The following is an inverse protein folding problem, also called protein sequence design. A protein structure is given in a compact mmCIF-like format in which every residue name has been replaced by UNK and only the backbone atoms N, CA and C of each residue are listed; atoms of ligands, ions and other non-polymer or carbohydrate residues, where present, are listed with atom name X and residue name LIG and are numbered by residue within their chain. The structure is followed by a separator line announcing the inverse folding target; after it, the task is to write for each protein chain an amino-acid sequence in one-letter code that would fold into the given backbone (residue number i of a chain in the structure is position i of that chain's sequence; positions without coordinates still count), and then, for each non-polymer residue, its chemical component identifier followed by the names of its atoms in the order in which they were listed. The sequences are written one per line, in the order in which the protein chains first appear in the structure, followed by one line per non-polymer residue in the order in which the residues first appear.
data_IF_355455044384
#
_entry.id   IF_355455044384
#
_cell.length_a   1.000
_cell.length_b   1.000
_cell.length_c   1.000
_cell.angle_alpha   90.00
_cell.angle_beta   90.00
_cell.angle_gamma   90.00
#
_symmetry.space_group_name_H-M   'P 1'
#
loop_
_entity.id
_entity.type
_entity.pdbx_description
1 polymer ?
#
# COMPACT_ATOMS: atom_id res chain seq x y z
N UNK A 1 -77.21 -21.55 45.09
CA UNK A 1 -77.19 -22.62 44.20
C UNK A 1 -76.47 -22.15 42.53
N UNK A 2 -75.46 -21.87 42.28
CA UNK A 2 -74.67 -22.30 40.84
C UNK A 2 -74.93 -21.11 39.91
N UNK A 3 -73.66 -20.44 39.38
CA UNK A 3 -73.10 -19.59 38.37
C UNK A 3 -73.68 -19.28 37.07
N UNK A 4 -74.09 -18.47 36.14
CA UNK A 4 -72.83 -18.35 34.91
C UNK A 4 -73.05 -17.13 33.93
N UNK A 5 -71.86 -16.85 33.95
CA UNK A 5 -70.80 -16.39 33.20
C UNK A 5 -71.62 -15.18 31.82
N UNK A 6 -70.91 -14.32 31.87
CA UNK A 6 -70.71 -13.01 30.92
C UNK A 6 -70.51 -13.93 29.90
N UNK A 7 -70.77 -13.27 27.93
CA UNK A 7 -70.07 -13.39 27.30
C UNK A 7 -69.43 -12.14 26.48
N UNK A 8 -68.33 -11.40 26.27
CA UNK A 8 -68.27 -10.73 25.81
C UNK A 8 -67.96 -11.29 24.55
N UNK A 9 -68.53 -10.71 23.20
CA UNK A 9 -67.86 -10.56 21.89
C UNK A 9 -66.01 -9.85 21.70
N UNK A 10 -65.30 -10.59 20.99
CA UNK A 10 -64.42 -9.88 20.89
C UNK A 10 -64.06 -9.84 19.21
N UNK A 11 -63.80 -8.31 19.19
CA UNK A 11 -63.38 -7.36 18.12
C UNK A 11 -61.95 -7.64 17.21
N UNK A 12 -62.14 -8.42 16.55
CA UNK A 12 -60.38 -8.57 15.74
C UNK A 12 -60.18 -7.57 15.00
N UNK A 13 -59.03 -6.51 15.80
CA UNK A 13 -57.74 -5.97 15.18
C UNK A 13 -57.08 -6.65 14.30
N UNK A 14 -57.10 -6.14 13.25
CA UNK A 14 -55.89 -5.94 12.03
C UNK A 14 -54.71 -4.90 12.26
N UNK A 15 -53.87 -5.90 12.77
CA UNK A 15 -52.46 -5.02 12.92
C UNK A 15 -51.86 -4.80 11.34
N UNK A 16 -51.93 -3.59 11.05
CA UNK A 16 -50.74 -3.76 9.76
C UNK A 16 -49.29 -3.67 9.91
N UNK A 17 -48.85 -4.71 9.90
CA UNK A 17 -47.29 -4.85 10.33
C UNK A 17 -46.70 -4.19 9.50
N UNK A 18 -45.76 -2.54 9.47
CA UNK A 18 -45.35 -1.94 8.63
C UNK A 18 -43.59 -2.58 8.61
N UNK A 19 -43.54 -3.55 7.67
CA UNK A 19 -42.33 -3.93 7.13
C UNK A 19 -40.59 -2.65 6.94
N UNK A 20 -40.52 -2.40 8.27
CA UNK A 20 -39.15 -1.52 7.50
C UNK A 20 -37.91 -2.42 7.35
N UNK A 21 -37.73 -2.02 5.86
CA UNK A 21 -36.80 -2.34 5.24
C UNK A 21 -35.51 -1.37 5.44
N UNK A 22 -34.68 -1.78 6.33
CA UNK A 22 -33.57 -1.32 7.27
C UNK A 22 -32.18 -1.47 5.42
N UNK A 23 -32.27 -0.65 4.79
CA UNK A 23 -31.25 -0.14 3.95
C UNK A 23 -29.46 0.23 4.78
N UNK A 24 -29.01 -1.73 4.80
CA UNK A 24 -27.86 -1.25 5.06
C UNK A 24 -26.59 -0.75 4.69
N UNK A 25 -26.50 0.78 4.86
CA UNK A 25 -25.32 1.82 4.23
C UNK A 25 -24.43 0.79 4.86
N UNK A 26 -23.40 0.03 3.39
CA UNK A 26 -22.36 0.05 3.86
C UNK A 26 -21.43 1.19 4.17
N UNK A 27 -20.98 1.35 5.09
CA UNK A 27 -20.22 2.77 6.05
C UNK A 27 -18.48 2.04 5.15
N UNK A 28 -18.84 3.44 3.91
CA UNK A 28 -17.39 3.02 3.10
C UNK A 28 -16.14 3.33 3.89
N UNK A 29 -15.42 2.46 4.14
CA UNK A 29 -14.46 2.62 5.09
C UNK A 29 -13.62 3.79 4.91
N UNK A 30 -13.39 4.94 5.28
CA UNK A 30 -12.56 6.09 5.27
C UNK A 30 -11.20 5.08 5.44
N UNK A 31 -9.88 5.50 4.10
CA UNK A 31 -8.78 4.89 4.38
C UNK A 31 -7.85 5.30 5.18
N UNK A 32 -7.04 4.30 5.68
CA UNK A 32 -6.61 4.96 7.40
C UNK A 32 -5.31 5.63 6.73
N UNK A 33 -4.80 6.70 7.28
CA UNK A 33 -3.32 7.33 6.81
C UNK A 33 -2.46 6.76 6.63
N UNK A 34 -2.56 5.06 7.21
CA UNK A 34 -1.26 4.11 7.19
C UNK A 34 -1.78 2.71 6.27
N UNK A 35 -0.98 2.17 5.59
CA UNK A 35 -1.63 0.69 5.20
C UNK A 35 -1.53 -0.33 6.36
N UNK A 36 -2.67 -1.15 6.01
CA UNK A 36 -3.48 -2.38 6.85
C UNK A 36 -2.27 -3.06 6.48
N UNK A 37 -1.37 -3.78 7.41
CA UNK A 37 -0.97 -5.04 7.31
C UNK A 37 -1.17 -6.21 7.98
N UNK A 38 -0.99 -7.07 7.40
CA UNK A 38 -1.88 -8.33 7.57
C UNK A 38 -0.87 -9.32 8.30
N UNK A 39 -0.45 -10.13 8.86
CA UNK A 39 0.54 -11.17 8.82
C UNK A 39 1.72 -11.20 7.96
N UNK A 40 2.08 -12.81 7.68
CA UNK A 40 3.25 -12.55 7.31
C UNK A 40 3.34 -13.06 5.75
N UNK A 41 4.23 -12.18 4.67
CA UNK A 41 3.90 -12.70 2.97
C UNK A 41 5.32 -13.14 2.78
N UNK A 42 5.49 -14.17 1.76
CA UNK A 42 6.84 -14.36 0.91
C UNK A 42 7.16 -12.80 0.17
N UNK A 43 8.41 -12.69 0.56
CA UNK A 43 9.25 -11.69 -0.39
C UNK A 43 9.34 -11.80 -1.81
N UNK A 44 9.15 -10.57 -2.94
CA UNK A 44 9.00 -11.13 -4.11
C UNK A 44 10.89 -12.09 -4.15
N UNK A 45 10.34 -12.80 -5.52
CA UNK A 45 12.11 -13.54 -5.18
C UNK A 45 12.97 -12.71 -5.97
N UNK A 46 13.26 -11.75 -6.51
CA UNK A 46 13.97 -10.88 -7.36
C UNK A 46 14.47 -10.24 -5.63
N UNK A 47 13.91 -9.76 -4.83
CA UNK A 47 14.31 -9.43 -3.61
C UNK A 47 15.14 -10.14 -2.54
N UNK A 48 14.82 -11.65 -2.80
CA UNK A 48 15.17 -12.57 -1.83
C UNK A 48 16.56 -12.59 -2.49
N UNK A 49 16.72 -12.95 -3.35
CA UNK A 49 18.35 -12.99 -4.86
C UNK A 49 18.88 -11.64 -4.30
N UNK A 50 18.09 -10.78 -4.41
CA UNK A 50 19.31 -9.38 -4.18
C UNK A 50 19.74 -9.18 -2.90
N UNK A 51 19.11 -9.86 -1.38
CA UNK A 51 19.63 -9.97 -0.20
C UNK A 51 20.38 -11.16 -0.11
N UNK A 52 20.88 -12.03 -1.06
CA UNK A 52 21.83 -13.36 -1.43
C UNK A 52 22.84 -12.39 -1.89
N UNK A 53 22.86 -11.15 -2.83
CA UNK A 53 23.92 -10.66 -3.88
C UNK A 53 24.40 -9.28 -2.91
N UNK A 54 23.55 -8.61 -2.08
CA UNK A 54 23.48 -7.61 -1.23
C UNK A 54 23.42 -7.92 0.44
N UNK A 55 23.97 -8.81 1.47
CA UNK A 55 23.35 -9.01 2.49
C UNK A 55 23.23 -7.75 3.45
N UNK A 56 24.01 -6.91 3.38
CA UNK A 56 24.58 -5.45 3.81
C UNK A 56 22.95 -4.70 4.02
N UNK A 57 22.17 -5.15 3.17
CA UNK A 57 20.89 -4.36 2.57
C UNK A 57 19.95 -5.12 3.22
N UNK A 58 20.03 -6.17 3.66
CA UNK A 58 19.30 -6.70 4.45
C UNK A 58 18.72 -6.99 5.78
N UNK A 59 20.26 -6.73 6.38
CA UNK A 59 20.25 -7.13 7.77
C UNK A 59 20.24 -5.98 8.43
N UNK A 60 19.31 -5.19 8.69
CA UNK A 60 18.70 -4.08 9.55
C UNK A 60 17.15 -4.32 9.63
N UNK A 61 17.29 -3.70 10.77
CA UNK A 61 15.80 -4.18 11.39
C UNK A 61 15.50 -2.96 12.36
N UNK A 62 14.47 -3.12 13.03
CA UNK A 62 13.81 -2.19 13.94
C UNK A 62 12.84 -3.05 14.83
N UNK A 63 13.12 -3.51 16.78
CA UNK A 63 11.92 -3.27 17.30
C UNK A 63 10.54 -2.14 17.44
N UNK A 64 10.97 -0.90 17.25
CA UNK A 64 10.21 -0.03 17.12
C UNK A 64 10.17 0.61 15.94
N UNK A 65 9.67 0.93 14.57
CA UNK A 65 9.66 1.54 13.67
C UNK A 65 9.34 2.50 13.55
N UNK A 66 9.91 3.24 13.42
CA UNK A 66 9.65 5.14 12.84
C UNK A 66 8.81 5.40 12.17
N UNK A 67 8.35 6.60 12.69
CA UNK A 67 7.50 7.60 11.50
C UNK A 67 7.90 8.39 11.36
N UNK A 68 8.29 8.97 10.66
CA UNK A 68 9.14 10.33 10.42
C UNK A 68 8.05 11.29 10.22
N UNK A 69 8.68 12.44 11.31
CA UNK A 69 7.91 14.13 11.49
C UNK A 69 8.12 14.69 9.67
N UNK A 70 6.91 15.00 9.10
CA UNK A 70 7.71 15.50 7.52
C UNK A 70 7.61 16.85 7.91
N UNK A 71 8.93 17.75 7.85
CA UNK A 71 9.60 19.06 7.92
C UNK A 71 9.10 19.32 6.48
N UNK A 72 9.67 20.50 6.18
CA UNK A 72 9.63 21.38 4.89
C UNK A 72 11.06 20.59 4.05
N UNK A 73 11.77 20.36 5.00
CA UNK A 73 13.35 19.90 4.52
C UNK A 73 13.17 18.74 4.21
N UNK A 74 12.38 17.52 4.93
CA UNK A 74 12.56 16.24 4.78
C UNK A 74 10.95 15.92 3.73
N UNK A 75 10.28 17.22 3.26
CA UNK A 75 9.74 17.28 1.92
C UNK A 75 9.86 17.36 0.66
N UNK A 76 11.35 18.33 1.15
CA UNK A 76 12.32 18.76 0.32
C UNK A 76 13.00 17.65 -1.04
N UNK A 77 13.91 16.69 0.27
CA UNK A 77 14.49 15.40 -0.05
C UNK A 77 13.87 14.47 -0.63
N UNK A 78 12.41 14.50 -0.18
CA UNK A 78 11.53 13.22 -1.03
C UNK A 78 11.53 13.67 -2.49
N UNK A 79 11.09 14.91 -2.70
CA UNK A 79 10.52 16.02 -4.02
C UNK A 79 11.81 15.64 -5.14
N UNK A 80 13.16 15.85 -4.50
CA UNK A 80 14.20 15.91 -4.93
C UNK A 80 14.83 14.57 -5.52
N UNK A 81 14.90 13.90 -4.54
CA UNK A 81 14.89 12.38 -4.90
C UNK A 81 14.27 11.10 -5.79
N UNK A 82 12.83 11.49 -5.57
CA UNK A 82 11.98 11.38 -6.65
C UNK A 82 11.95 11.53 -7.96
N UNK A 83 12.30 13.17 -8.19
CA UNK A 83 12.21 13.35 -9.63
C UNK A 83 13.63 13.07 -9.97
N UNK A 84 14.89 13.38 -9.44
CA UNK A 84 15.95 12.70 -9.43
C UNK A 84 16.42 11.57 -10.15
N UNK A 85 16.22 10.70 -9.53
CA UNK A 85 16.03 9.04 -9.87
C UNK A 85 15.28 8.85 -10.84
N UNK A 86 14.05 9.20 -10.95
CA UNK A 86 12.88 9.20 -12.38
C UNK A 86 13.85 9.55 -13.79
N UNK A 87 14.67 10.64 -13.41
CA UNK A 87 15.55 11.64 -14.88
C UNK A 87 16.54 10.80 -14.72
N UNK A 88 16.91 9.80 -13.61
CA UNK A 88 18.50 9.59 -14.22
C UNK A 88 18.45 7.86 -14.50
N UNK A 89 16.97 7.05 -14.28
CA UNK A 89 17.33 5.85 -14.60
C UNK A 89 16.11 5.52 -15.72
N UNK A 90 16.73 4.98 -17.24
CA UNK A 90 15.89 5.25 -18.32
C UNK A 90 14.97 3.76 -18.12
N UNK A 91 14.26 3.80 -18.15
CA UNK A 91 13.09 2.65 -18.56
C UNK A 91 13.14 1.75 -19.68
N UNK A 92 13.88 0.79 -18.83
CA UNK A 92 14.16 -0.84 -19.42
C UNK A 92 13.87 -1.85 -18.81
N UNK A 93 13.56 -2.85 -19.17
CA UNK A 93 13.09 -3.72 -18.64
C UNK A 93 14.02 -5.24 -18.53
N UNK A 94 13.69 -5.94 -16.97
CA UNK A 94 14.69 -7.00 -17.16
C UNK A 94 15.43 -7.46 -17.73
N UNK A 95 14.61 -7.98 -18.59
CA UNK A 95 14.33 -9.31 -20.13
C UNK A 95 15.03 -8.35 -21.09
N UNK A 96 15.59 -6.93 -21.14
CA UNK A 96 16.43 -6.14 -22.36
C UNK A 96 17.86 -5.67 -21.48
N UNK A 97 17.29 -5.59 -20.22
CA UNK A 97 19.23 -5.72 -19.19
C UNK A 97 20.05 -7.15 -19.30
N UNK A 98 18.88 -7.87 -18.78
CA UNK A 98 20.05 -8.97 -18.08
C UNK A 98 19.16 -10.45 -18.75
N UNK A 99 18.65 -9.89 -19.70
CA UNK A 99 18.03 -11.15 -20.53
C UNK A 99 17.05 -12.44 -19.27
N UNK A 100 16.84 -11.99 -18.42
CA UNK A 100 15.80 -12.66 -17.07
C UNK A 100 14.95 -11.66 -16.58
N UNK A 101 13.65 -12.40 -16.22
CA UNK A 101 13.13 -11.43 -15.54
C UNK A 101 13.04 -10.93 -13.65
N UNK A 102 12.70 -10.04 -13.33
CA UNK A 102 12.86 -10.00 -11.85
C UNK A 102 14.41 -9.65 -11.20
N UNK A 103 15.31 -9.20 -12.13
CA UNK A 103 16.47 -9.44 -11.75
C UNK A 103 16.58 -7.91 -10.59
N UNK A 104 16.66 -7.97 -9.32
CA UNK A 104 16.70 -6.88 -8.25
C UNK A 104 18.25 -6.73 -8.32
N UNK A 105 18.63 -5.42 -8.70
CA UNK A 105 19.39 -4.93 -8.25
C UNK A 105 19.81 -3.49 -8.30
N UNK A 106 20.82 -2.32 -8.43
CA UNK A 106 21.01 -1.22 -8.51
C UNK A 106 20.89 -0.86 -9.81
N UNK A 107 20.09 0.72 -10.47
CA UNK A 107 20.86 0.71 -11.32
C UNK A 107 21.98 1.32 -11.89
N UNK A 108 22.38 0.70 -13.41
CA UNK A 108 23.59 1.32 -13.29
C UNK A 108 22.92 2.39 -15.32
N UNK A 109 22.21 3.32 -15.19
CA UNK A 109 21.42 4.10 -15.51
C UNK A 109 20.46 3.77 -16.34
N UNK A 110 20.08 3.04 -16.17
CA UNK A 110 18.73 1.85 -16.26
C UNK A 110 18.32 0.90 -15.84
N UNK A 111 17.05 0.34 -16.05
CA UNK A 111 16.50 -0.31 -15.00
C UNK A 111 14.72 -0.43 -15.11
N UNK A 112 13.95 -1.46 -14.29
CA UNK A 112 12.57 -1.12 -14.23
C UNK A 112 11.93 -0.59 -12.97
N UNK A 113 11.02 -1.19 -12.32
CA UNK A 113 10.48 -0.79 -11.08
C UNK A 113 11.35 -1.04 -9.83
N UNK A 114 12.07 -2.03 -9.65
CA UNK A 114 12.44 -2.55 -8.77
C UNK A 114 14.54 -1.58 -8.34
N UNK A 115 14.74 -1.42 -9.66
CA UNK A 115 15.72 -0.53 -9.52
C UNK A 115 15.64 0.88 -9.36
N UNK A 116 14.56 1.42 -9.25
CA UNK A 116 14.22 2.53 -9.00
C UNK A 116 13.73 3.09 -7.57
N UNK A 117 13.37 1.93 -6.98
CA UNK A 117 12.68 1.94 -5.58
C UNK A 117 13.83 1.36 -4.95
N UNK A 118 15.08 0.43 -5.17
CA UNK A 118 16.26 0.42 -4.44
C UNK A 118 17.01 1.56 -4.19
N UNK A 119 17.28 2.19 -5.45
CA UNK A 119 18.07 3.95 -5.58
C UNK A 119 17.33 4.80 -4.64
N UNK A 120 15.87 4.70 -5.24
CA UNK A 120 15.45 5.92 -4.12
C UNK A 120 15.83 5.48 -2.35
N UNK A 121 15.26 4.44 -2.28
CA UNK A 121 15.61 3.65 -0.68
C UNK A 121 17.33 3.78 -0.25
N UNK A 122 18.15 3.61 -1.01
CA UNK A 122 19.52 4.16 -0.92
C UNK A 122 19.87 5.54 -0.42
N UNK A 123 19.14 5.89 -0.95
CA UNK A 123 19.57 7.83 -1.36
C UNK A 123 19.19 8.71 -0.21
N UNK A 124 18.25 7.81 -0.02
CA UNK A 124 17.25 8.78 1.43
C UNK A 124 17.83 8.26 2.59
N UNK A 125 18.15 7.01 2.45
CA UNK A 125 18.23 6.42 3.81
C UNK A 125 20.62 7.16 3.75
N UNK A 126 21.20 7.32 3.30
CA UNK A 126 22.08 8.20 2.87
C UNK A 126 22.15 9.30 3.33
N UNK A 127 20.40 9.93 3.27
CA UNK A 127 20.12 11.61 3.34
C UNK A 127 19.59 11.10 5.00
N UNK A 128 20.10 10.70 5.59
CA UNK A 128 19.90 9.82 7.51
C UNK A 128 18.36 9.37 7.56
N UNK A 129 17.72 9.37 6.37
CA UNK A 129 16.13 8.97 6.60
C UNK A 129 16.24 7.45 7.09
N UNK A 130 15.24 6.89 8.03
CA UNK A 130 15.17 5.30 8.91
C UNK A 130 14.93 4.74 7.83
N UNK A 131 15.68 3.69 7.45
CA UNK A 131 15.47 2.35 6.82
C UNK A 131 14.16 1.58 7.00
N UNK A 132 13.66 1.84 8.16
CA UNK A 132 12.80 1.19 9.00
C UNK A 132 11.13 1.80 8.47
N UNK A 133 11.22 3.80 7.85
CA UNK A 133 10.15 3.87 7.28
C UNK A 133 10.44 4.06 5.80
N UNK A 134 11.56 3.76 5.04
CA UNK A 134 11.52 3.77 3.80
C UNK A 134 11.55 2.32 2.90
N UNK A 135 10.33 1.89 2.91
CA UNK A 135 9.45 0.44 2.89
C UNK A 135 8.96 0.08 1.10
N UNK A 136 10.11 -1.11 1.04
CA UNK A 136 9.50 -1.37 -0.88
C UNK A 136 8.24 -2.14 -0.81
N UNK A 137 7.39 -1.71 -1.65
CA UNK A 137 5.74 -1.98 -1.72
C UNK A 137 5.42 -2.30 -3.04
N UNK A 138 5.09 -4.02 -2.82
CA UNK A 138 4.52 -4.58 -4.13
C UNK A 138 2.88 -4.43 -4.38
N UNK A 139 2.90 -3.45 -5.49
CA UNK A 139 1.44 -3.20 -5.91
C UNK A 139 1.08 -3.99 -6.85
N UNK A 140 -0.35 -3.99 -7.43
CA UNK A 140 -0.48 -4.16 -8.44
C UNK A 140 -1.09 -2.47 -9.20
N UNK A 141 -1.02 -2.74 -10.77
CA UNK A 141 -0.36 -0.93 -11.52
C UNK A 141 -1.94 -1.40 -12.44
N UNK A 142 -2.53 0.06 -13.08
CA UNK A 142 -4.02 -0.05 -13.63
C UNK A 142 -3.78 -1.20 -14.67
N UNK A 143 -2.76 -1.62 -14.97
CA UNK A 143 -2.87 -2.78 -16.55
C UNK A 143 -2.86 -4.23 -15.22
N UNK A 144 -2.99 -4.26 -13.74
CA UNK A 144 -3.33 -5.48 -12.92
C UNK A 144 -1.84 -6.19 -13.80
N UNK A 145 -0.81 -5.70 -13.71
CA UNK A 145 0.94 -5.73 -13.89
C UNK A 145 1.11 -5.47 -12.92
N UNK A 146 2.23 -6.45 -11.92
CA UNK A 146 3.23 -6.39 -10.43
C UNK A 146 3.85 -5.18 -10.98
N UNK A 147 3.90 -4.28 -9.79
CA UNK A 147 4.56 -2.98 -9.68
C UNK A 147 5.05 -3.00 -8.61
N UNK A 148 6.75 -2.28 -8.47
CA UNK A 148 7.24 -1.98 -7.38
C UNK A 148 7.45 -0.49 -6.99
N UNK A 149 7.07 -0.25 -5.65
CA UNK A 149 7.30 1.53 -5.21
C UNK A 149 7.88 1.83 -3.85
N UNK A 150 8.27 2.42 -3.13
CA UNK A 150 8.80 3.21 -2.06
C UNK A 150 7.38 3.73 -1.38
N UNK A 151 7.22 3.12 -0.45
CA UNK A 151 6.41 3.75 0.54
C UNK A 151 7.21 4.47 1.79
N UNK A 152 7.32 5.41 1.96
CA UNK A 152 7.98 6.21 3.40
C UNK A 152 7.00 6.67 4.17
N UNK A 153 7.08 6.46 5.73
CA UNK A 153 5.90 6.04 6.63
C UNK A 153 6.61 7.82 7.15
N UNK A 154 5.81 8.64 7.17
CA UNK A 154 5.90 9.59 8.06
C UNK A 154 3.95 10.22 8.58
N UNK A 155 4.60 11.31 9.75
CA UNK A 155 3.42 12.11 10.37
C UNK A 155 2.50 12.57 9.84
N UNK A 156 2.54 12.34 8.71
CA UNK A 156 1.02 12.44 7.42
C UNK A 156 0.65 11.40 7.29
N UNK A 157 1.73 9.98 6.36
CA UNK A 157 0.51 9.07 6.47
C UNK A 157 1.94 8.48 5.51
N UNK A 158 1.58 7.17 5.40
CA UNK A 158 2.00 6.67 4.07
C UNK A 158 2.32 7.03 2.60
N UNK A 159 3.56 8.07 2.26
CA UNK A 159 3.71 8.62 0.83
C UNK A 159 4.09 7.13 -0.11
N UNK A 160 3.61 8.29 -1.50
CA UNK A 160 4.61 6.62 -2.56
C UNK A 160 5.09 7.72 -3.56
N UNK A 161 6.72 7.46 -3.26
CA UNK A 161 7.20 7.68 -3.82
C UNK A 161 7.50 6.60 -5.63
N UNK A 162 7.75 6.71 -6.47
CA UNK A 162 6.84 5.92 -7.73
C UNK A 162 7.32 6.22 -9.11
N UNK A 163 7.96 5.75 -10.17
CA UNK A 163 8.23 5.95 -11.55
C UNK A 163 7.86 5.99 -12.47
N UNK A 164 6.01 5.37 -12.44
CA UNK A 164 4.92 5.54 -13.14
C UNK A 164 4.24 6.96 -12.51
N UNK A 165 4.24 7.14 -11.53
CA UNK A 165 3.63 8.56 -11.32
C UNK A 165 4.31 8.94 -10.99
N UNK A 166 5.19 10.18 -11.11
CA UNK A 166 6.05 11.46 -10.65
C UNK A 166 5.55 12.21 -9.39
N UNK A 167 4.39 12.71 -9.41
CA UNK A 167 3.64 13.20 -8.12
C UNK A 167 3.76 12.21 -6.85
N UNK A 168 4.35 12.56 -5.74
CA UNK A 168 4.37 12.06 -4.40
C UNK A 168 2.49 12.28 -3.85
N UNK A 169 2.44 10.83 -3.94
CA UNK A 169 0.73 11.25 -3.11
C UNK A 169 0.65 9.82 -2.03
N UNK A 170 -0.07 10.32 -1.07
CA UNK A 170 -0.51 9.33 -0.41
C UNK A 170 -1.00 8.16 -0.68
N UNK A 171 -0.72 6.93 0.01
CA UNK A 171 -0.95 5.72 -0.52
C UNK A 171 -2.53 5.66 -0.52
N UNK A 172 -3.32 6.22 -0.13
CA UNK A 172 -4.51 6.30 -0.46
C UNK A 172 -5.17 6.85 -1.59
N UNK A 173 -4.21 7.56 -2.20
CA UNK A 173 -4.33 8.24 -3.53
C UNK A 173 -4.20 8.10 -4.72
N UNK A 174 -3.62 6.98 -4.47
CA UNK A 174 -2.75 6.07 -5.95
C UNK A 174 -3.91 5.58 -6.69
N UNK A 175 -3.85 5.20 -7.83
CA UNK A 175 -4.44 4.20 -8.27
C UNK A 175 -4.49 2.65 -8.24
N UNK A 176 -3.52 2.12 -7.28
CA UNK A 176 -2.91 0.99 -7.12
C UNK A 176 -3.89 0.30 -5.94
N UNK A 177 -3.46 -1.08 -6.21
CA UNK A 177 -3.99 -2.18 -5.21
C UNK A 177 -3.00 -2.97 -4.71
N UNK A 178 -2.75 -2.19 -3.36
CA UNK A 178 -1.72 -3.50 -2.57
C UNK A 178 -1.35 -4.12 -2.34
N UNK A 179 -0.54 -4.76 -2.51
CA UNK A 179 -0.46 -6.60 -1.90
C UNK A 179 0.31 -6.73 -0.86
N UNK A 180 1.91 -6.27 -1.15
CA UNK A 180 2.58 -6.86 0.48
C UNK A 180 3.63 -5.69 0.51
N UNK A 181 4.52 -5.65 1.29
CA UNK A 181 5.39 -4.76 1.79
C UNK A 181 6.27 -5.22 2.59
N UNK A 182 7.75 -4.75 2.70
CA UNK A 182 8.59 -4.84 3.38
C UNK A 182 8.62 -4.60 4.79
N UNK A 183 8.98 -5.43 6.11
CA UNK A 183 9.20 -5.45 7.56
C UNK A 183 9.41 -4.17 7.34
N UNK A 184 8.85 -2.85 8.28
CA UNK A 184 9.74 -2.16 9.27
C UNK A 184 10.60 -2.61 10.24
N UNK A 185 10.29 -4.22 10.35
CA UNK A 185 11.22 -4.75 11.66
C UNK A 185 12.28 -5.19 11.36
N UNK A 186 12.42 -6.13 9.92
CA UNK A 186 13.36 -6.46 9.69
C UNK A 186 13.37 -6.17 7.50
N UNK A 187 14.15 -5.98 6.92
CA UNK A 187 14.51 -5.57 5.71
C UNK A 187 14.22 -6.82 4.80
N UNK A 188 14.33 -7.90 4.81
CA UNK A 188 14.22 -9.70 4.68
C UNK A 188 12.86 -9.81 4.72
N UNK A 189 12.36 -9.17 5.80
CA UNK A 189 10.71 -9.88 5.67
C UNK A 189 9.71 -8.85 5.04
N UNK A 190 8.71 -9.70 4.98
CA UNK A 190 7.70 -9.37 4.54
C UNK A 190 6.13 -9.18 4.74
N UNK A 191 5.29 -8.73 4.51
CA UNK A 191 3.89 -8.36 5.79
C UNK A 191 3.19 -8.35 4.56
N UNK A 192 1.87 -8.75 3.98
CA UNK A 192 0.66 -8.31 3.23
C UNK A 192 -0.17 -7.60 3.61
N UNK A 193 -0.61 -6.58 2.85
CA UNK A 193 -1.61 -5.60 2.98
C UNK A 193 -3.20 -6.34 2.75
N UNK A 194 -3.70 -5.32 3.51
CA UNK A 194 -5.35 -5.25 3.09
C UNK A 194 -5.75 -4.54 2.44
N UNK A 195 -5.44 -4.28 1.28
CA UNK A 195 -6.55 -3.10 0.49
C UNK A 195 -7.72 -3.32 0.25
N UNK A 196 -8.37 -2.63 1.00
CA UNK A 196 -9.96 -2.61 0.76
C UNK A 196 -10.93 -0.89 0.36
N UNK A 197 -10.12 -0.35 -0.18
CA UNK A 197 -10.05 1.00 -0.99
C UNK A 197 -11.19 0.23 -1.97
N UNK A 198 -12.01 0.83 -2.30
CA UNK A 198 -12.70 0.79 -3.50
C UNK A 198 -12.07 1.93 -4.45
N UNK A 199 -11.26 1.29 -5.41
CA UNK A 199 -10.80 2.06 -6.44
C UNK A 199 -11.95 2.49 -7.53
N UNK A 200 -12.56 3.24 -7.65
CA UNK A 200 -13.81 4.08 -8.42
C UNK A 200 -12.96 4.05 -9.47
N UNK A 201 -12.96 3.64 -10.42
CA UNK A 201 -12.33 3.96 -12.04
C UNK A 201 -13.71 4.54 -12.45
N UNK A 202 -13.69 5.74 -13.07
CA UNK A 202 -14.66 6.39 -13.42
C UNK A 202 -15.07 5.66 -15.11
N UNK A 203 -15.61 4.69 -15.61
CA UNK A 203 -16.08 4.88 -16.65
C UNK A 203 -16.69 6.01 -17.81
N UNK A 204 -15.64 6.67 -18.46
CA UNK A 204 -16.35 7.30 -19.31
C UNK A 204 -17.11 6.98 -20.27
N UNK A 205 -18.63 6.90 -20.36
CA UNK A 205 -19.45 6.14 -21.29
C UNK A 205 -18.71 7.07 -22.44
N UNK A 206 -18.75 5.62 -23.62
CA UNK A 206 -18.39 5.99 -25.23
C UNK A 206 -19.59 7.37 -25.55
#
# INVERSE_FOLDING_TARGET
MFEFKLFAKSVFGIALGGLIFATQANAEQIPGRFMPVIGRASAPIGHVEFCQNYPQQCQYGTKTPLVVRLTKERWQELLNINATINQEVRPFTDEQLFGVAEYWTYPQGAGDCEEYVLEKQRQLAKLGWPKSALLITVVKDLNNGGHAVLSVRTDQGDLILDNQVSSILPWYSTPYRYVKRQSARHAAAWSSISDKRVTTVASIPE
#
